data_IF_616576676594
#
_entry.id   IF_616576676594
#
_cell.length_a   1.000
_cell.length_b   1.000
_cell.length_c   1.000
_cell.angle_alpha   90.00
_cell.angle_beta   90.00
_cell.angle_gamma   90.00
#
_symmetry.space_group_name_H-M   'P 1'
#
loop_
_entity.id
_entity.type
_entity.pdbx_description
1 polymer ?
#
# COMPACT_ATOMS: atom_id res chain seq x y z
N UNK A 1 31.86 -50.34 18.78
CA UNK A 1 31.65 -51.29 17.78
C UNK A 1 30.92 -50.62 16.43
N UNK A 2 32.06 -50.03 15.30
CA UNK A 2 32.77 -50.74 14.09
C UNK A 2 31.31 -50.79 12.82
N UNK A 3 30.97 -50.29 11.97
CA UNK A 3 31.71 -50.25 10.67
C UNK A 3 31.61 -48.86 10.33
N UNK A 4 32.75 -48.44 9.63
CA UNK A 4 33.74 -49.04 8.41
C UNK A 4 33.23 -49.25 6.94
N UNK A 5 33.41 -48.48 6.26
CA UNK A 5 33.52 -48.64 4.77
C UNK A 5 33.72 -47.56 4.05
N UNK A 6 35.21 -47.09 3.23
CA UNK A 6 35.61 -46.61 2.31
C UNK A 6 35.79 -46.87 1.19
N UNK A 7 35.64 -46.16 -0.02
CA UNK A 7 36.25 -45.97 -1.13
C UNK A 7 35.11 -46.34 -2.41
N UNK A 8 35.36 -45.84 -4.06
CA UNK A 8 36.28 -44.81 -4.16
C UNK A 8 36.00 -44.96 -5.89
N UNK A 9 36.42 -43.27 -6.14
CA UNK A 9 37.11 -43.54 -7.67
C UNK A 9 36.40 -43.81 -8.56
N UNK A 10 36.02 -43.49 -9.82
CA UNK A 10 35.63 -43.75 -11.44
C UNK A 10 35.57 -42.65 -12.15
N UNK A 11 36.90 -42.76 -12.51
CA UNK A 11 37.20 -41.39 -13.59
C UNK A 11 36.26 -41.86 -14.82
N UNK A 12 36.18 -40.55 -15.88
CA UNK A 12 35.95 -41.10 -17.03
C UNK A 12 36.26 -39.31 -17.84
N UNK A 13 37.19 -39.26 -18.77
CA UNK A 13 37.64 -37.95 -19.60
C UNK A 13 36.82 -38.24 -20.70
N UNK A 14 37.60 -36.85 -21.48
CA UNK A 14 36.84 -36.37 -22.85
C UNK A 14 36.44 -37.06 -23.85
N UNK A 15 35.30 -36.65 -24.15
CA UNK A 15 35.99 -36.60 -26.05
C UNK A 15 34.62 -35.75 -26.60
N UNK A 16 35.09 -34.97 -27.43
CA UNK A 16 34.44 -34.40 -29.00
C UNK A 16 33.23 -35.19 -29.85
N UNK A 17 32.42 -34.80 -30.27
CA UNK A 17 32.19 -34.85 -31.65
C UNK A 17 31.14 -34.20 -31.91
N UNK A 18 30.26 -33.05 -32.18
CA UNK A 18 29.34 -32.75 -33.74
C UNK A 18 28.05 -33.50 -33.94
N UNK A 19 26.90 -32.66 -34.63
CA UNK A 19 25.81 -32.82 -35.38
C UNK A 19 24.55 -33.43 -34.93
N UNK A 20 23.85 -32.33 -34.66
CA UNK A 20 22.10 -32.19 -34.90
C UNK A 20 21.68 -31.17 -34.71
N UNK A 21 22.11 -30.50 -36.14
CA UNK A 21 21.03 -30.02 -36.87
C UNK A 21 19.35 -30.06 -36.47
N UNK A 22 19.53 -28.49 -35.94
CA UNK A 22 17.57 -28.65 -35.70
C UNK A 22 17.68 -27.01 -36.17
N UNK A 23 17.04 -26.81 -37.46
CA UNK A 23 16.85 -25.38 -37.76
C UNK A 23 15.24 -25.53 -36.79
N UNK A 24 14.71 -24.36 -35.81
CA UNK A 24 13.73 -23.95 -35.45
C UNK A 24 13.57 -22.42 -35.45
N UNK A 25 13.13 -21.81 -36.72
CA UNK A 25 12.13 -19.91 -36.51
C UNK A 25 12.74 -19.33 -35.82
N UNK A 26 12.44 -17.79 -36.67
CA UNK A 26 12.74 -16.79 -36.33
C UNK A 26 12.65 -16.11 -34.93
N UNK A 27 13.85 -15.73 -34.69
CA UNK A 27 14.17 -14.86 -34.06
C UNK A 27 12.86 -13.59 -33.57
N UNK A 28 12.69 -13.59 -32.17
CA UNK A 28 11.48 -12.87 -31.62
C UNK A 28 11.93 -10.95 -31.81
N UNK A 29 11.34 -10.97 -32.96
CA UNK A 29 11.45 -8.79 -32.68
C UNK A 29 11.12 -8.59 -31.46
N UNK A 30 12.33 -8.08 -30.85
CA UNK A 30 12.74 -7.57 -29.92
C UNK A 30 12.57 -5.57 -30.49
N UNK A 31 11.76 -5.35 -30.91
CA UNK A 31 11.50 -3.90 -31.13
C UNK A 31 11.16 -3.23 -29.79
N UNK A 32 10.23 -4.31 -28.81
CA UNK A 32 9.39 -3.77 -27.93
C UNK A 32 9.96 -3.02 -26.63
N UNK A 33 11.21 -3.66 -26.22
CA UNK A 33 11.74 -3.20 -25.36
C UNK A 33 12.29 -1.63 -25.51
N UNK A 34 13.36 -1.40 -26.30
CA UNK A 34 13.92 -0.11 -26.68
C UNK A 34 12.21 1.10 -26.56
N UNK A 35 11.22 0.59 -27.89
CA UNK A 35 10.43 1.57 -27.44
C UNK A 35 9.16 1.46 -26.57
N UNK A 36 9.41 0.70 -25.32
CA UNK A 36 8.80 1.25 -24.21
C UNK A 36 9.78 1.87 -23.32
N UNK A 37 10.81 1.46 -23.58
CA UNK A 37 12.00 2.20 -22.69
C UNK A 37 11.70 3.81 -22.63
N UNK A 38 11.79 4.19 -24.27
CA UNK A 38 11.32 5.52 -24.95
C UNK A 38 10.73 6.20 -24.48
N UNK A 39 9.11 5.32 -24.43
CA UNK A 39 8.02 5.91 -23.91
C UNK A 39 8.05 6.30 -22.73
N UNK A 40 8.29 5.74 -21.81
CA UNK A 40 9.03 5.85 -20.48
C UNK A 40 9.42 6.67 -20.06
N UNK A 41 10.46 7.25 -20.71
CA UNK A 41 11.34 8.11 -20.46
C UNK A 41 10.84 9.46 -21.14
N UNK A 42 9.83 9.35 -22.15
CA UNK A 42 8.79 10.63 -22.72
C UNK A 42 7.70 10.62 -21.41
N UNK A 43 7.28 9.80 -20.75
CA UNK A 43 6.40 10.73 -19.93
C UNK A 43 6.95 10.67 -18.32
N UNK A 44 7.73 10.41 -18.24
CA UNK A 44 8.67 10.68 -16.95
C UNK A 44 9.18 11.92 -17.46
N UNK A 45 9.83 12.77 -18.72
CA UNK A 45 10.46 13.83 -18.92
C UNK A 45 9.02 14.43 -18.86
N UNK A 46 7.12 14.37 -19.26
CA UNK A 46 6.53 14.98 -19.72
C UNK A 46 5.80 14.92 -17.76
N UNK A 47 5.73 14.43 -17.03
CA UNK A 47 5.51 14.39 -15.31
C UNK A 47 6.58 15.41 -14.72
N UNK A 48 7.74 15.34 -15.14
CA UNK A 48 9.17 16.11 -14.59
C UNK A 48 8.45 17.74 -14.70
N UNK A 49 8.18 18.08 -15.86
CA UNK A 49 8.36 19.27 -16.48
C UNK A 49 6.85 19.90 -16.02
N UNK A 50 5.51 18.99 -15.29
CA UNK A 50 4.52 19.44 -14.81
C UNK A 50 4.56 19.78 -12.84
N UNK A 51 5.37 19.12 -12.50
CA UNK A 51 6.13 19.29 -11.25
C UNK A 51 7.16 20.60 -11.16
N UNK A 52 7.08 22.07 -11.38
CA UNK A 52 7.62 22.80 -11.00
C UNK A 52 6.69 23.05 -9.42
N UNK A 53 8.00 22.81 -8.45
CA UNK A 53 7.62 23.13 -7.17
C UNK A 53 7.13 24.15 -6.84
N UNK A 54 7.69 25.64 -7.70
CA UNK A 54 7.13 26.90 -7.50
C UNK A 54 5.07 27.37 -7.70
N UNK A 55 4.46 26.44 -8.48
CA UNK A 55 3.03 25.87 -8.93
C UNK A 55 2.61 25.23 -7.74
N UNK A 56 2.39 25.77 -6.65
CA UNK A 56 1.70 24.96 -5.45
C UNK A 56 0.23 25.71 -6.06
N UNK A 57 -0.24 25.47 -7.15
CA UNK A 57 -1.59 25.71 -7.54
C UNK A 57 -2.55 24.92 -7.03
N UNK A 58 -2.97 24.95 -5.45
CA UNK A 58 -3.72 24.35 -4.95
C UNK A 58 -4.34 23.04 -5.44
N UNK A 59 -3.99 22.24 -5.45
CA UNK A 59 -5.33 21.09 -5.82
C UNK A 59 -6.45 21.72 -4.68
N UNK A 60 -7.27 21.04 -5.44
CA UNK A 60 -9.06 22.07 -5.05
C UNK A 60 -8.72 21.95 -3.55
N UNK A 61 -8.45 22.19 -3.00
CA UNK A 61 -8.24 22.30 -1.17
C UNK A 61 -9.81 21.59 -0.95
N UNK A 62 -9.74 20.18 -0.50
CA UNK A 62 -10.96 19.38 -0.42
C UNK A 62 -11.44 20.13 0.84
N UNK A 63 -12.09 21.08 1.46
CA UNK A 63 -12.33 21.90 2.43
C UNK A 63 -13.49 20.52 2.55
N UNK A 64 -13.52 19.85 3.37
CA UNK A 64 -14.39 19.15 4.35
C UNK A 64 -15.15 20.02 5.13
N UNK A 65 -16.52 19.86 4.09
CA UNK A 65 -18.04 20.45 5.24
C UNK A 65 -17.59 20.32 6.66
N UNK A 66 -17.50 21.65 7.41
CA UNK A 66 -17.29 21.73 8.73
C UNK A 66 -18.26 20.87 9.83
N UNK A 67 -17.46 19.46 9.84
CA UNK A 67 -17.76 18.11 10.45
C UNK A 67 -18.64 18.77 11.87
N UNK A 68 -19.80 17.76 11.76
CA UNK A 68 -20.35 18.31 12.75
C UNK A 68 -20.53 16.85 14.41
N UNK A 69 -20.84 17.91 15.14
CA UNK A 69 -20.28 17.04 16.31
C UNK A 69 -21.11 15.93 16.05
N UNK A 70 -21.07 14.72 16.71
CA UNK A 70 -21.49 13.42 17.12
C UNK A 70 -22.77 13.43 17.45
N UNK A 71 -23.46 12.57 17.02
CA UNK A 71 -25.20 12.58 18.02
C UNK A 71 -24.55 11.21 18.93
N UNK A 72 -25.31 12.20 20.62
CA UNK A 72 -24.46 10.90 21.41
C UNK A 72 -25.46 9.80 21.48
N UNK A 73 -24.23 8.74 22.16
CA UNK A 73 -25.11 7.52 21.93
C UNK A 73 -25.60 6.74 23.43
N UNK A 74 -27.03 6.90 22.80
CA UNK A 74 -27.54 5.97 24.52
C UNK A 74 -27.61 4.52 24.65
N UNK A 75 -27.16 4.03 23.88
CA UNK A 75 -26.71 2.91 23.65
C UNK A 75 -28.00 1.98 23.71
N UNK A 76 -29.11 2.35 22.89
CA UNK A 76 -30.21 1.55 22.91
C UNK A 76 -30.53 0.89 21.61
N UNK A 77 -29.86 1.43 20.60
CA UNK A 77 -29.77 0.88 19.00
C UNK A 77 -28.20 0.50 18.66
N UNK A 78 -28.35 -0.78 18.96
CA UNK A 78 -26.78 -1.22 18.59
C UNK A 78 -26.51 -1.22 17.65
N UNK A 79 -27.42 -0.82 15.88
CA UNK A 79 -26.77 -0.42 14.53
C UNK A 79 -26.01 0.73 14.85
N UNK A 80 -26.30 1.33 15.40
CA UNK A 80 -25.99 2.97 15.06
C UNK A 80 -24.56 3.35 16.08
N UNK A 81 -24.10 2.22 16.73
CA UNK A 81 -22.62 2.28 17.35
C UNK A 81 -21.78 2.44 16.43
N UNK A 82 -21.77 1.82 15.47
CA UNK A 82 -20.73 2.17 14.14
C UNK A 82 -20.27 3.42 13.50
N UNK A 83 -21.93 3.84 13.57
CA UNK A 83 -21.77 5.10 12.99
C UNK A 83 -21.30 5.87 14.11
N UNK A 84 -21.53 5.87 15.03
CA UNK A 84 -20.94 6.96 16.62
C UNK A 84 -19.31 7.02 16.33
N UNK A 85 -19.34 5.54 16.42
CA UNK A 85 -17.55 5.21 16.60
C UNK A 85 -17.11 6.40 15.42
N UNK A 86 -17.45 5.80 13.87
CA UNK A 86 -16.91 6.41 12.63
C UNK A 86 -16.80 8.43 12.66
N UNK A 87 -17.85 8.62 13.74
CA UNK A 87 -18.35 10.54 13.77
C UNK A 87 -16.91 10.78 14.59
N UNK A 88 -17.02 9.89 15.87
CA UNK A 88 -15.60 10.43 16.86
C UNK A 88 -14.35 10.25 15.78
N UNK A 89 -14.15 9.39 15.09
CA UNK A 89 -12.71 9.01 14.45
C UNK A 89 -12.27 9.79 13.40
N UNK A 90 -13.69 10.84 12.91
CA UNK A 90 -13.50 11.78 11.91
C UNK A 90 -13.34 13.27 12.39
N UNK A 91 -13.73 13.57 13.62
CA UNK A 91 -13.43 14.85 14.82
C UNK A 91 -11.79 14.42 15.37
N UNK A 92 -11.73 13.12 15.37
CA UNK A 92 -10.06 12.95 15.76
C UNK A 92 -9.11 13.20 14.61
N UNK A 93 -9.41 12.89 13.39
CA UNK A 93 -8.73 13.58 12.07
C UNK A 93 -8.76 14.60 11.94
N UNK A 94 -9.87 15.95 11.99
CA UNK A 94 -9.78 16.74 11.45
C UNK A 94 -9.42 17.90 12.81
N UNK A 95 -9.15 17.50 14.09
CA UNK A 95 -8.69 18.75 14.96
C UNK A 95 -7.74 17.94 16.06
N UNK A 96 -6.39 17.25 15.20
CA UNK A 96 -5.12 16.92 15.93
C UNK A 96 -4.61 17.48 16.58
N UNK A 97 -4.52 18.83 16.74
CA UNK A 97 -4.27 19.94 18.12
C UNK A 97 -4.96 19.47 19.30
N UNK A 98 -6.57 19.75 19.27
CA UNK A 98 -6.75 19.21 20.37
C UNK A 98 -7.09 18.14 20.55
N UNK A 99 -7.20 16.91 19.88
CA UNK A 99 -7.38 15.41 20.02
C UNK A 99 -5.84 14.82 19.99
N UNK A 100 -4.75 15.70 20.27
CA UNK A 100 -3.46 14.82 20.21
C UNK A 100 -3.09 13.28 21.18
N UNK A 101 -4.26 13.79 22.59
CA UNK A 101 -3.91 12.17 23.06
C UNK A 101 -4.91 11.14 23.13
N UNK A 102 -4.61 10.07 23.04
CA UNK A 102 -5.48 9.11 23.21
C UNK A 102 -6.69 9.12 24.26
N UNK A 103 -5.89 9.95 25.69
CA UNK A 103 -6.74 10.17 26.71
C UNK A 103 -7.39 11.38 26.25
N UNK A 104 -7.36 12.25 25.64
CA UNK A 104 -8.64 13.31 24.99
C UNK A 104 -9.75 12.62 24.65
N UNK A 105 -9.16 11.72 23.08
CA UNK A 105 -10.46 10.92 22.32
C UNK A 105 -10.97 9.95 23.07
N UNK A 106 -10.64 9.17 23.86
CA UNK A 106 -11.28 8.73 24.76
C UNK A 106 -12.75 9.01 25.86
N UNK A 107 -12.17 10.29 26.46
CA UNK A 107 -12.74 11.57 27.30
C UNK A 107 -14.42 11.78 26.27
N UNK A 108 -13.99 12.73 25.25
CA UNK A 108 -15.13 12.78 24.54
C UNK A 108 -15.65 11.87 23.94
N UNK A 109 -15.12 10.59 23.60
CA UNK A 109 -15.74 9.46 23.11
C UNK A 109 -16.75 9.16 24.35
N UNK A 110 -16.91 9.21 25.75
CA UNK A 110 -17.45 8.69 26.97
C UNK A 110 -18.24 9.79 27.05
N UNK A 111 -18.19 11.15 27.06
CA UNK A 111 -19.02 12.52 27.09
C UNK A 111 -19.98 12.35 26.40
N UNK A 112 -19.69 11.88 25.31
CA UNK A 112 -21.27 11.37 24.14
C UNK A 112 -22.40 10.36 24.51
N UNK A 113 -21.46 9.37 25.21
CA UNK A 113 -22.11 8.25 25.73
C UNK A 113 -23.27 8.54 27.19
N UNK A 114 -24.43 7.97 26.62
CA UNK A 114 -26.38 8.47 27.02
C UNK A 114 -26.99 7.77 27.82
N UNK A 115 -28.17 7.87 28.29
CA UNK A 115 -28.87 6.63 28.59
C UNK A 115 -28.56 5.11 29.08
N UNK A 116 -28.34 4.30 28.69
CA UNK A 116 -27.85 2.86 28.93
C UNK A 116 -26.14 3.26 28.79
N UNK A 117 -25.89 3.47 27.62
CA UNK A 117 -24.36 3.33 27.64
C UNK A 117 -23.31 4.44 28.52
N UNK A 118 -24.33 5.42 29.28
CA UNK A 118 -23.57 6.12 29.96
C UNK A 118 -23.62 6.01 31.39
N UNK A 119 -23.77 4.42 31.97
CA UNK A 119 -24.26 4.34 33.32
C UNK A 119 -23.29 2.87 33.72
#
# INVERSE_FOLDING_TARGET
>A
MSEGARARLGEVEDEEEVCGETEVADAPQYPSLLKIMEQMATIMGQLSQAADPRDNSKAPEFKTPSIKAPDPFAGTQAHKLRGFIQSCQLIFHDDPENFFSERKKVLYSISLLTGRAGK
#
